data_IF_074121261128
#
_entry.id   IF_074121261128
#
_cell.length_a   1.000
_cell.length_b   1.000
_cell.length_c   1.000
_cell.angle_alpha   90.00
_cell.angle_beta   90.00
_cell.angle_gamma   90.00
#
_symmetry.space_group_name_H-M   'P 1'
#
loop_
_entity.id
_entity.type
_entity.pdbx_description
1 polymer ?
#
# COMPACT_ATOMS: atom_id res chain seq x y z
N UNK A 1 -0.92 -9.70 -53.49
CA UNK A 1 -1.66 -10.75 -52.86
C UNK A 1 -1.53 -11.27 -51.83
N UNK A 2 0.20 -11.68 -51.56
CA UNK A 2 0.88 -12.21 -50.69
C UNK A 2 1.34 -11.61 -49.17
N UNK A 3 1.61 -9.77 -49.48
CA UNK A 3 1.69 -9.14 -48.73
C UNK A 3 0.60 -8.62 -47.43
N UNK A 4 -0.90 -8.90 -48.07
CA UNK A 4 -1.99 -8.64 -47.29
C UNK A 4 -2.31 -10.03 -46.96
N UNK A 5 -1.78 -10.81 -47.17
CA UNK A 5 -2.07 -12.43 -45.99
C UNK A 5 -1.01 -12.16 -44.91
N UNK A 6 0.02 -11.92 -45.12
CA UNK A 6 0.65 -11.85 -44.12
C UNK A 6 0.51 -11.17 -42.68
N UNK A 7 0.04 -9.80 -43.04
CA UNK A 7 -0.48 -8.59 -42.12
C UNK A 7 -1.61 -9.12 -41.48
N UNK A 8 -2.77 -9.77 -42.05
CA UNK A 8 -4.18 -10.54 -41.99
C UNK A 8 -3.54 -12.02 -41.25
N UNK A 9 -2.69 -12.65 -41.24
CA UNK A 9 -2.16 -13.53 -40.22
C UNK A 9 -1.74 -13.08 -39.03
N UNK A 10 -0.39 -12.00 -39.14
CA UNK A 10 -0.03 -11.31 -37.94
C UNK A 10 -1.21 -10.75 -36.99
N UNK A 11 -2.01 -9.75 -37.48
CA UNK A 11 -2.94 -9.12 -36.82
C UNK A 11 -3.78 -10.52 -35.94
N UNK A 12 -4.66 -11.97 -36.71
CA UNK A 12 -4.90 -12.52 -35.89
C UNK A 12 -4.38 -13.12 -35.05
N UNK A 13 -2.84 -13.73 -34.64
CA UNK A 13 -2.00 -13.96 -34.21
C UNK A 13 -1.70 -12.76 -32.87
N UNK A 14 -1.48 -11.34 -33.29
CA UNK A 14 -1.72 -10.89 -31.61
C UNK A 14 -2.85 -10.38 -31.53
N UNK A 15 -4.23 -10.98 -32.13
CA UNK A 15 -5.53 -10.82 -31.67
C UNK A 15 -5.48 -11.87 -30.57
N UNK A 16 -4.97 -12.97 -30.96
CA UNK A 16 -5.03 -14.40 -29.98
C UNK A 16 -4.41 -14.62 -28.61
N UNK A 17 -3.19 -13.63 -29.13
CA UNK A 17 -2.43 -13.40 -27.71
C UNK A 17 -2.96 -12.54 -27.03
N UNK A 18 -3.39 -11.29 -27.73
CA UNK A 18 -4.36 -10.26 -26.31
C UNK A 18 -5.51 -11.16 -25.71
N UNK A 19 -5.78 -12.13 -26.73
CA UNK A 19 -7.45 -12.61 -25.99
C UNK A 19 -6.96 -13.80 -24.78
N UNK A 20 -5.61 -14.25 -25.11
CA UNK A 20 -5.39 -15.53 -23.94
C UNK A 20 -4.71 -14.70 -22.89
N UNK A 21 -3.93 -13.24 -23.46
CA UNK A 21 -3.53 -12.58 -22.17
C UNK A 21 -4.66 -11.74 -21.29
N UNK A 22 -5.66 -11.63 -22.06
CA UNK A 22 -7.32 -11.26 -21.03
C UNK A 22 -7.54 -12.71 -20.33
N UNK A 23 -7.77 -13.55 -21.00
CA UNK A 23 -8.28 -14.99 -19.86
C UNK A 23 -7.12 -15.12 -19.09
N UNK A 24 -5.99 -14.87 -18.91
CA UNK A 24 -4.82 -15.20 -17.92
C UNK A 24 -4.97 -14.14 -17.06
N UNK A 25 -5.35 -13.22 -17.51
CA UNK A 25 -5.63 -12.08 -16.11
C UNK A 25 -6.87 -12.38 -15.51
N UNK A 26 -7.66 -13.31 -16.08
CA UNK A 26 -9.33 -13.93 -15.59
C UNK A 26 -8.91 -14.77 -14.36
N UNK A 27 -7.75 -15.39 -14.44
CA UNK A 27 -7.59 -16.62 -13.51
C UNK A 27 -7.34 -15.93 -12.21
N UNK A 28 -8.18 -16.57 -11.05
CA UNK A 28 -8.11 -15.38 -9.75
C UNK A 28 -6.79 -15.91 -9.08
N UNK A 29 -6.15 -17.27 -9.64
CA UNK A 29 -5.07 -17.40 -9.20
C UNK A 29 -3.16 -16.89 -9.94
N UNK A 30 -3.86 -16.78 -11.03
CA UNK A 30 -2.39 -15.44 -11.68
C UNK A 30 -1.74 -14.57 -11.15
N UNK A 31 -0.62 -14.30 -10.72
CA UNK A 31 0.46 -13.45 -10.24
C UNK A 31 1.13 -12.94 -11.10
N UNK A 32 2.10 -12.19 -10.70
CA UNK A 32 3.37 -11.76 -10.87
C UNK A 32 4.50 -12.18 -10.50
N UNK A 33 5.18 -12.91 -10.21
CA UNK A 33 6.86 -12.75 -9.50
C UNK A 33 7.65 -12.07 -9.93
N UNK A 34 7.79 -11.15 -9.39
CA UNK A 34 8.60 -9.86 -9.41
C UNK A 34 10.09 -10.77 -9.29
N UNK A 35 10.69 -11.47 -8.90
CA UNK A 35 11.84 -11.99 -8.18
C UNK A 35 12.13 -12.91 -9.83
N UNK A 36 11.20 -13.15 -10.31
CA UNK A 36 11.94 -14.35 -11.99
C UNK A 36 10.79 -13.43 -13.17
N UNK A 37 10.56 -12.44 -12.81
CA UNK A 37 9.95 -11.62 -14.20
C UNK A 37 8.80 -11.90 -15.16
N UNK A 38 8.03 -13.22 -13.93
CA UNK A 38 7.19 -14.36 -15.01
C UNK A 38 5.74 -14.29 -14.61
N UNK A 39 4.63 -14.25 -14.96
CA UNK A 39 3.51 -15.09 -15.05
C UNK A 39 3.14 -16.21 -14.18
N UNK A 40 3.09 -15.97 -13.00
CA UNK A 40 3.23 -17.44 -12.59
C UNK A 40 1.57 -17.76 -11.70
N UNK A 41 0.99 -19.11 -11.87
CA UNK A 41 0.37 -19.31 -10.77
C UNK A 41 0.88 -19.35 -9.20
N UNK A 42 0.26 -18.07 -8.58
CA UNK A 42 0.71 -18.02 -7.20
C UNK A 42 0.71 -19.08 -6.34
N UNK A 43 -0.05 -19.84 -6.55
CA UNK A 43 -0.38 -20.76 -5.35
C UNK A 43 0.31 -22.08 -5.74
N UNK A 44 0.99 -23.01 -7.34
CA UNK A 44 1.69 -23.62 -7.02
C UNK A 44 3.17 -22.92 -6.91
N UNK A 45 3.39 -21.46 -7.21
CA UNK A 45 4.67 -21.12 -6.97
C UNK A 45 4.99 -20.73 -5.19
N UNK A 46 3.62 -21.57 -4.52
CA UNK A 46 3.97 -21.15 -3.47
C UNK A 46 3.46 -19.41 -2.52
N UNK A 47 3.23 -18.87 -3.32
CA UNK A 47 3.26 -17.32 -2.90
C UNK A 47 1.77 -17.09 -2.63
N UNK A 48 1.75 -17.75 -1.27
CA UNK A 48 0.35 -16.84 -0.94
C UNK A 48 0.24 -16.21 0.70
N UNK A 49 -0.48 -15.52 0.25
CA UNK A 49 -0.98 -14.48 1.64
C UNK A 49 -1.84 -15.16 2.72
N UNK A 50 -1.60 -15.62 3.73
CA UNK A 50 -2.78 -16.13 5.07
C UNK A 50 -4.00 -14.92 4.53
N UNK A 51 -5.10 -15.53 4.28
CA UNK A 51 -6.20 -15.09 4.73
C UNK A 51 -6.95 -14.11 5.36
N UNK A 52 -6.10 -14.02 6.89
CA UNK A 52 -6.21 -13.23 7.94
C UNK A 52 -5.26 -11.70 7.61
N UNK A 53 -4.29 -11.85 6.76
CA UNK A 53 -3.68 -10.67 6.57
C UNK A 53 -4.23 -9.56 6.03
N UNK A 54 -4.80 -10.44 4.63
CA UNK A 54 -5.04 -9.29 3.17
C UNK A 54 -6.84 -8.71 4.29
N UNK A 55 -7.19 -9.58 4.53
CA UNK A 55 -8.47 -8.83 5.48
C UNK A 55 -8.74 -8.12 6.57
N UNK A 56 -7.71 -8.11 7.31
CA UNK A 56 -7.29 -7.24 8.35
C UNK A 56 -6.51 -6.17 7.94
N UNK A 57 -5.50 -6.27 6.60
CA UNK A 57 -5.15 -5.29 6.41
C UNK A 57 -6.16 -3.82 5.68
N UNK A 58 -6.91 -4.54 4.86
CA UNK A 58 -8.13 -4.23 4.11
C UNK A 58 -9.24 -3.41 5.37
N UNK A 59 -9.22 -4.10 6.19
CA UNK A 59 -10.18 -3.37 7.37
C UNK A 59 -9.79 -2.39 8.03
N UNK A 60 -8.73 -2.68 8.48
CA UNK A 60 -7.64 -1.23 8.98
C UNK A 60 -7.70 -0.18 8.16
N UNK A 61 -7.47 -0.02 6.92
CA UNK A 61 -7.32 0.51 5.75
C UNK A 61 -8.83 1.58 5.66
N UNK A 62 -9.70 0.68 5.97
CA UNK A 62 -10.95 0.97 5.47
C UNK A 62 -11.08 1.96 6.64
N UNK A 63 -11.22 1.50 7.94
CA UNK A 63 -10.57 2.37 9.31
C UNK A 63 -10.10 3.59 9.53
N UNK A 64 -8.96 3.67 8.79
CA UNK A 64 -8.42 4.61 9.17
C UNK A 64 -8.74 6.03 8.17
N UNK A 65 -9.14 5.94 6.52
CA UNK A 65 -9.89 6.18 5.59
C UNK A 65 -11.70 6.92 6.27
N UNK A 66 -11.90 6.24 7.14
CA UNK A 66 -13.67 6.27 7.13
C UNK A 66 -13.35 7.75 8.24
N UNK A 67 -12.16 7.53 9.91
CA UNK A 67 -11.71 8.80 10.52
C UNK A 67 -11.12 9.50 9.71
N UNK A 68 -10.03 9.57 8.85
CA UNK A 68 -10.24 10.98 7.71
C UNK A 68 -11.12 11.82 6.96
N UNK A 69 -12.10 11.02 6.65
CA UNK A 69 -12.94 11.92 5.69
C UNK A 69 -13.81 12.20 6.85
N UNK A 70 -14.45 11.59 7.93
CA UNK A 70 -15.23 11.95 9.02
C UNK A 70 -14.88 13.54 9.76
N UNK A 71 -13.77 13.42 9.97
CA UNK A 71 -12.90 14.82 10.37
C UNK A 71 -12.83 15.63 9.97
N UNK A 72 -13.68 16.95 10.37
CA UNK A 72 -13.82 17.86 9.82
C UNK A 72 -12.63 18.54 9.82
N UNK A 73 -12.11 18.82 11.04
CA UNK A 73 -11.00 19.65 11.44
C UNK A 73 -10.14 18.87 12.61
N UNK A 74 -8.86 18.99 12.17
CA UNK A 74 -7.43 18.55 13.26
C UNK A 74 -7.21 19.96 13.59
N UNK A 75 -6.86 19.83 15.18
CA UNK A 75 -6.00 20.83 15.86
C UNK A 75 -4.84 20.68 16.29
N UNK A 76 -3.78 21.45 16.00
CA UNK A 76 -2.46 21.04 16.91
C UNK A 76 -1.63 22.18 17.48
N UNK A 77 -1.19 21.79 18.73
CA UNK A 77 -0.87 23.20 19.14
C UNK A 77 0.33 23.36 18.46
N UNK A 78 1.05 24.48 18.61
CA UNK A 78 2.36 25.36 17.98
C UNK A 78 3.23 24.14 19.21
N UNK A 79 4.51 23.82 18.49
CA UNK A 79 5.21 23.32 19.19
C UNK A 79 6.20 24.74 20.07
N UNK A 80 6.02 24.08 21.91
CA UNK A 80 6.70 25.28 22.41
C UNK A 80 8.01 25.25 21.84
N UNK A 81 8.76 26.00 22.36
CA UNK A 81 10.46 26.58 21.91
C UNK A 81 10.57 26.02 23.31
N UNK A 82 11.01 24.63 23.37
CA UNK A 82 11.97 24.37 24.63
C UNK A 82 13.24 25.02 25.08
N UNK A 83 13.14 26.38 26.13
CA UNK A 83 14.35 26.85 26.50
C UNK A 83 15.50 25.65 26.81
N UNK A 84 16.29 25.29 26.37
CA UNK A 84 17.56 24.64 26.33
C UNK A 84 18.04 25.39 27.74
N UNK A 85 17.49 24.41 29.11
CA UNK A 85 17.84 24.49 30.52
C UNK A 85 19.60 23.87 30.20
N UNK A 86 20.36 24.57 29.44
CA UNK A 86 21.30 24.35 29.44
C UNK A 86 22.40 25.62 30.87
N UNK A 87 22.54 24.80 31.62
CA UNK A 87 23.29 25.26 32.66
C UNK A 87 23.27 26.15 33.50
N UNK A 88 23.08 25.93 35.06
CA UNK A 88 22.95 27.00 35.71
C UNK A 88 22.37 26.69 37.21
N UNK A 89 21.83 25.88 37.76
CA UNK A 89 21.52 25.81 39.40
C UNK A 89 22.84 26.32 40.45
N UNK A 90 22.17 27.95 41.00
CA UNK A 90 22.43 27.54 42.44
C UNK A 90 21.34 28.42 43.09
N UNK A 91 20.73 28.01 44.18
CA UNK A 91 19.66 28.57 45.17
C UNK A 91 18.86 28.64 45.01
N UNK A 92 18.16 28.02 46.25
CA UNK A 92 17.78 28.18 47.69
C UNK A 92 15.92 28.53 47.30
N UNK A 93 15.30 27.49 48.05
CA UNK A 93 13.60 28.02 48.89
C UNK A 93 13.10 27.97 48.67
N UNK A 94 12.12 27.19 49.17
CA UNK A 94 10.65 26.95 49.18
C UNK A 94 9.65 26.24 48.64
N UNK A 95 8.99 25.34 48.18
CA UNK A 95 8.44 25.17 49.15
C UNK A 95 6.65 24.96 49.02
N UNK A 96 6.24 24.00 48.62
CA UNK A 96 4.57 23.68 48.82
C UNK A 96 3.93 24.26 47.98
N UNK A 97 3.22 23.74 47.09
CA UNK A 97 2.28 23.74 45.95
C UNK A 97 1.96 22.71 45.14
N UNK A 98 0.75 21.24 45.88
CA UNK A 98 0.36 19.90 45.10
C UNK A 98 -0.97 21.32 45.13
N UNK A 99 -1.24 21.17 43.58
CA UNK A 99 -2.31 21.97 43.04
C UNK A 99 -2.86 20.69 41.37
N UNK A 100 -3.72 20.63 41.50
CA UNK A 100 -4.87 19.28 40.82
C UNK A 100 -4.40 20.01 38.93
#
# INVERSE_FOLDING_TARGET
IKATLEEKWGIAEKAKEFQASKEITRLPQLGYDVAKEEFVNMIDAGIIDPVKVTRSALQNAASAAAMLLTTEAAIANIPEKKDSIAGGMPGGMGGMGMDY
#
